data_IF_462634883082
#
_entry.id   IF_462634883082
#
_cell.length_a   1.000
_cell.length_b   1.000
_cell.length_c   1.000
_cell.angle_alpha   90.00
_cell.angle_beta   90.00
_cell.angle_gamma   90.00
#
_symmetry.space_group_name_H-M   'P 1'
#
loop_
_entity.id
_entity.type
_entity.pdbx_description
1 polymer ?
#
# COMPACT_ATOMS: atom_id res chain seq x y z
N UNK A 1 9.93 -12.86 24.58
CA UNK A 1 8.46 -13.40 24.72
C UNK A 1 7.49 -11.88 24.28
N UNK A 2 6.53 -12.05 23.53
CA UNK A 2 5.83 -11.03 22.76
C UNK A 2 4.75 -10.42 24.00
N UNK A 3 4.23 -9.45 24.24
CA UNK A 3 3.46 -8.93 24.68
C UNK A 3 1.99 -9.39 24.28
N UNK A 4 1.17 -9.64 25.27
CA UNK A 4 -0.08 -9.55 25.13
C UNK A 4 -0.79 -8.81 24.08
N UNK A 5 -0.88 -7.10 25.07
CA UNK A 5 -1.22 -6.11 24.48
C UNK A 5 0.03 -4.99 24.41
N UNK A 6 0.03 -4.21 23.50
CA UNK A 6 1.26 -3.22 23.35
C UNK A 6 0.70 -2.07 22.96
N UNK A 7 1.01 -1.11 23.43
CA UNK A 7 0.83 0.81 23.15
C UNK A 7 2.47 1.32 23.41
N UNK A 8 2.73 1.54 21.66
CA UNK A 8 3.57 2.26 21.27
C UNK A 8 3.31 3.46 20.90
N UNK A 9 1.99 3.96 20.85
CA UNK A 9 1.43 4.58 20.07
C UNK A 9 1.87 5.94 20.27
N UNK A 10 2.91 6.19 21.70
CA UNK A 10 3.14 7.47 21.92
C UNK A 10 4.01 8.62 20.83
N UNK A 11 3.27 9.18 19.92
CA UNK A 11 4.80 9.60 19.08
C UNK A 11 4.05 11.34 19.07
N UNK A 12 4.20 12.25 19.65
CA UNK A 12 3.67 13.49 20.02
C UNK A 12 4.43 14.49 18.33
N UNK A 13 3.01 14.99 18.22
CA UNK A 13 2.99 15.85 17.00
C UNK A 13 3.97 17.32 17.03
N UNK A 14 4.64 17.26 15.97
CA UNK A 14 5.50 18.75 16.17
C UNK A 14 5.36 19.62 15.91
N UNK A 15 3.69 20.01 14.92
CA UNK A 15 3.29 21.05 14.71
C UNK A 15 1.86 21.16 14.81
N UNK A 16 0.66 22.35 14.42
CA UNK A 16 -0.34 22.45 14.45
C UNK A 16 -0.96 21.67 13.34
N UNK A 17 -0.14 22.16 12.29
CA UNK A 17 -0.10 21.61 10.90
C UNK A 17 -0.27 20.45 10.95
N UNK A 18 0.75 19.55 11.29
CA UNK A 18 0.79 18.15 11.49
C UNK A 18 -0.36 17.21 12.39
N UNK A 19 -0.86 18.05 13.48
CA UNK A 19 -2.01 17.14 14.37
C UNK A 19 -2.84 17.77 13.34
N UNK A 20 -3.57 19.07 12.57
CA UNK A 20 -4.46 18.64 11.82
C UNK A 20 -4.54 18.15 10.47
N UNK A 21 -3.22 18.16 10.25
CA UNK A 21 -3.43 17.14 9.26
C UNK A 21 -3.64 15.00 9.16
N UNK A 22 -3.54 15.65 10.76
CA UNK A 22 -3.97 14.27 11.42
C UNK A 22 -4.84 13.36 11.42
N UNK A 23 -5.58 14.57 12.49
CA UNK A 23 -7.25 14.64 12.90
C UNK A 23 -8.01 14.53 11.27
N UNK A 24 -7.50 15.27 10.36
CA UNK A 24 -7.86 15.05 8.94
C UNK A 24 -7.96 14.10 7.80
N UNK A 25 -7.04 13.28 8.55
CA UNK A 25 -6.82 12.01 7.90
C UNK A 25 -7.57 10.72 8.14
N UNK A 26 -7.59 10.86 9.86
CA UNK A 26 -8.33 9.77 10.81
C UNK A 26 -9.88 10.05 10.18
N UNK A 27 -10.55 11.70 10.05
CA UNK A 27 -12.00 12.02 9.43
C UNK A 27 -12.40 11.30 8.48
N UNK A 28 -11.55 11.50 7.40
CA UNK A 28 -11.40 10.55 6.02
C UNK A 28 -11.35 9.10 6.12
N UNK A 29 -10.50 8.34 6.79
CA UNK A 29 -10.75 7.04 7.24
C UNK A 29 -11.95 6.91 7.49
N UNK A 30 -12.56 7.44 8.58
CA UNK A 30 -13.79 6.96 9.30
C UNK A 30 -14.76 7.27 8.55
N UNK A 31 -14.86 8.30 7.27
CA UNK A 31 -16.30 8.39 6.61
C UNK A 31 -16.50 7.25 5.25
N UNK A 32 -14.89 6.81 5.16
CA UNK A 32 -14.61 5.66 4.08
C UNK A 32 -14.78 4.22 5.18
N UNK A 33 -15.41 4.44 5.98
CA UNK A 33 -15.61 2.91 7.43
C UNK A 33 -14.57 2.20 7.06
N UNK A 34 -13.05 2.81 6.63
CA UNK A 34 -12.03 1.84 6.65
C UNK A 34 -11.64 1.83 8.41
N UNK A 35 -12.00 3.05 8.90
CA UNK A 35 -11.96 2.72 10.74
C UNK A 35 -12.72 2.18 11.50
N UNK A 36 -12.39 1.61 12.18
CA UNK A 36 -14.12 1.73 13.42
C UNK A 36 -14.31 2.76 13.88
N UNK A 37 -15.75 2.87 13.91
CA UNK A 37 -16.13 3.94 15.53
C UNK A 37 -14.75 4.04 16.63
N UNK A 38 -14.54 5.19 17.16
CA UNK A 38 -13.97 5.16 18.50
C UNK A 38 -14.39 4.19 19.64
N UNK A 39 -13.17 3.36 20.35
CA UNK A 39 -13.60 2.41 21.26
C UNK A 39 -13.43 3.08 22.65
N UNK A 40 -12.82 4.27 22.81
CA UNK A 40 -12.36 4.88 23.92
C UNK A 40 -10.49 4.83 23.91
N UNK A 41 -10.74 5.50 25.04
CA UNK A 41 -8.95 5.37 25.51
C UNK A 41 -8.16 4.27 25.62
N UNK A 42 -8.74 3.18 25.98
CA UNK A 42 -8.12 2.17 26.57
C UNK A 42 -8.17 0.82 25.46
N UNK A 43 -6.33 0.64 25.47
CA UNK A 43 -6.58 -0.74 24.84
C UNK A 43 -7.49 -2.05 24.96
N UNK A 44 -7.55 -2.85 24.53
CA UNK A 44 -8.45 -4.19 24.75
C UNK A 44 -7.00 -5.18 24.96
N UNK A 45 -7.60 -6.42 25.41
CA UNK A 45 -6.70 -7.73 25.43
C UNK A 45 -6.46 -7.66 23.92
N UNK A 46 -5.39 -7.94 23.80
CA UNK A 46 -4.66 -8.85 22.48
C UNK A 46 -4.04 -7.30 20.65
N UNK A 47 -4.46 -6.01 21.63
CA UNK A 47 -4.20 -5.04 20.61
C UNK A 47 -3.46 -4.54 20.41
N UNK A 48 -2.39 -4.15 19.48
CA UNK A 48 -1.66 -3.36 19.66
C UNK A 48 -2.09 -2.38 18.79
N UNK A 49 -1.20 -0.43 19.42
CA UNK A 49 -0.94 0.38 18.95
C UNK A 49 0.38 0.97 18.04
N UNK A 50 0.69 0.74 17.21
CA UNK A 50 1.92 1.97 17.08
C UNK A 50 2.18 3.24 16.31
N UNK A 51 3.19 3.70 16.43
CA UNK A 51 2.75 5.49 16.50
C UNK A 51 2.32 5.39 15.03
N UNK A 52 1.71 6.95 14.66
CA UNK A 52 1.40 7.10 13.39
C UNK A 52 1.99 8.74 13.07
N UNK A 53 2.16 8.89 12.70
CA UNK A 53 3.02 10.47 11.82
C UNK A 53 2.97 10.75 10.55
N UNK A 54 2.91 12.06 10.52
CA UNK A 54 2.64 12.65 8.99
C UNK A 54 4.36 12.85 8.88
N UNK A 55 4.42 12.94 7.45
CA UNK A 55 6.10 12.62 6.64
C UNK A 55 5.39 13.67 5.42
N UNK A 56 6.35 14.74 5.15
CA UNK A 56 5.76 15.62 4.03
C UNK A 56 6.54 14.58 2.60
N UNK A 57 5.48 15.34 1.75
CA UNK A 57 5.98 14.57 0.67
C UNK A 57 6.97 15.23 -0.49
N UNK A 58 8.12 14.52 -0.46
CA UNK A 58 9.05 15.96 -0.94
C UNK A 58 8.68 16.29 -2.19
N UNK A 59 8.96 17.71 -2.51
CA UNK A 59 8.68 18.84 -3.80
C UNK A 59 7.14 19.14 -3.55
N UNK A 60 6.39 18.53 -2.11
CA UNK A 60 5.03 19.55 -2.42
C UNK A 60 4.87 19.64 -1.10
N UNK A 61 3.98 20.63 -0.85
CA UNK A 61 3.34 20.88 0.51
C UNK A 61 2.30 19.84 1.26
N UNK A 62 1.90 18.90 0.71
CA UNK A 62 1.50 17.39 0.94
C UNK A 62 1.80 16.66 2.05
N UNK A 63 1.32 16.19 3.02
CA UNK A 63 1.60 15.10 3.80
C UNK A 63 1.19 14.07 3.41
N UNK A 64 1.89 12.80 4.11
CA UNK A 64 1.18 11.33 3.97
C UNK A 64 1.10 11.16 5.25
N UNK A 65 0.28 10.00 5.73
CA UNK A 65 0.35 9.46 7.07
C UNK A 65 0.96 8.36 6.80
N UNK A 66 1.73 7.60 7.87
CA UNK A 66 2.80 6.74 7.81
C UNK A 66 2.21 5.85 9.30
N UNK A 67 1.57 4.90 9.13
CA UNK A 67 1.86 4.21 10.83
C UNK A 67 3.26 3.36 10.83
N UNK A 68 3.73 3.23 11.70
CA UNK A 68 5.59 3.63 11.84
C UNK A 68 5.36 1.52 12.32
N UNK A 69 4.97 0.59 11.45
CA UNK A 69 5.21 -0.41 12.31
C UNK A 69 6.66 -1.41 12.34
N UNK A 70 7.81 -0.67 12.00
CA UNK A 70 9.13 -0.83 12.98
C UNK A 70 8.87 -0.39 14.07
N UNK A 71 8.53 0.97 14.33
CA UNK A 71 9.09 1.41 16.34
C UNK A 71 9.36 0.33 16.92
N UNK A 72 10.32 0.81 17.62
CA UNK A 72 10.89 0.19 19.14
C UNK A 72 10.64 -1.77 18.91
N UNK A 73 10.82 -2.21 20.20
CA UNK A 73 11.36 -3.80 20.48
C UNK A 73 10.21 -4.18 19.63
N UNK A 74 8.73 -4.05 19.96
CA UNK A 74 8.24 -4.96 19.28
C UNK A 74 6.87 -4.20 18.55
N UNK A 75 7.89 -4.03 17.62
CA UNK A 75 7.27 -3.36 15.78
C UNK A 75 6.65 -4.72 15.29
N UNK A 76 5.82 -4.78 14.55
CA UNK A 76 4.51 -5.38 14.10
C UNK A 76 5.01 -5.82 12.83
N UNK A 77 6.19 -5.32 11.82
CA UNK A 77 7.05 -5.89 11.15
C UNK A 77 7.88 -7.01 11.46
N UNK A 78 8.62 -6.97 12.70
CA UNK A 78 9.29 -8.40 13.30
C UNK A 78 8.28 -9.43 13.17
N UNK A 79 6.52 -9.55 13.84
CA UNK A 79 5.99 -10.38 13.52
C UNK A 79 5.94 -11.34 11.94
N UNK A 80 6.10 -10.67 11.37
CA UNK A 80 5.95 -10.84 9.58
C UNK A 80 7.19 -11.61 9.08
N UNK A 81 7.52 -12.80 9.00
CA UNK A 81 8.80 -13.62 8.48
C UNK A 81 9.20 -13.15 7.23
N UNK A 82 10.22 -12.68 7.11
CA UNK A 82 10.64 -12.47 5.39
C UNK A 82 10.33 -13.65 4.40
N UNK A 83 10.38 -14.91 4.71
CA UNK A 83 9.78 -16.26 4.38
C UNK A 83 8.39 -16.21 4.24
N UNK A 84 7.71 -15.77 4.70
CA UNK A 84 6.35 -15.59 4.33
C UNK A 84 5.77 -14.73 3.34
N UNK A 85 6.59 -13.80 3.08
CA UNK A 85 6.62 -12.50 2.15
C UNK A 85 7.41 -12.80 0.97
N UNK A 86 8.14 -14.09 0.64
CA UNK A 86 9.10 -14.38 -0.39
C UNK A 86 8.19 -14.67 -1.28
N UNK A 87 8.95 -14.25 -2.30
CA UNK A 87 8.34 -14.67 -3.99
C UNK A 87 8.01 -13.15 -4.95
N UNK A 88 7.78 -12.45 -4.18
CA UNK A 88 7.28 -11.41 -5.08
C UNK A 88 7.66 -10.65 -5.75
N UNK A 89 8.25 -10.49 -7.10
CA UNK A 89 9.24 -9.59 -8.02
C UNK A 89 8.58 -9.02 -8.43
N UNK A 90 8.69 -7.54 -8.26
CA UNK A 90 7.85 -6.73 -9.33
C UNK A 90 8.53 -6.21 -10.61
N UNK A 91 7.44 -5.91 -11.54
CA UNK A 91 8.10 -5.43 -12.69
C UNK A 91 8.73 -4.02 -12.77
N UNK A 92 9.43 -4.00 -13.27
CA UNK A 92 10.64 -2.43 -13.31
C UNK A 92 10.77 -2.26 -14.83
N UNK A 93 11.44 -0.80 -15.15
CA UNK A 93 11.41 0.04 -15.75
C UNK A 93 12.12 -1.23 -17.00
N UNK A 94 13.23 -1.92 -17.14
CA UNK A 94 13.69 -2.56 -18.05
C UNK A 94 12.99 -3.68 -18.45
N UNK A 95 11.77 -4.35 -17.50
CA UNK A 95 10.67 -5.11 -18.41
C UNK A 95 9.74 -4.57 -19.44
N UNK A 96 9.41 -3.06 -18.96
CA UNK A 96 8.70 -2.46 -20.06
C UNK A 96 9.33 -2.14 -20.89
N UNK A 97 10.51 -1.93 -20.91
CA UNK A 97 11.73 -1.39 -21.92
C UNK A 97 12.11 -2.44 -22.92
N UNK A 98 11.96 -4.16 -22.51
CA UNK A 98 12.32 -5.32 -23.20
C UNK A 98 11.03 -5.33 -24.06
N UNK A 99 9.78 -5.21 -23.53
CA UNK A 99 8.55 -5.85 -23.92
C UNK A 99 8.13 -4.60 -25.08
N UNK A 100 8.59 -3.39 -25.08
CA UNK A 100 8.51 -2.32 -26.12
C UNK A 100 9.39 -2.77 -27.14
N UNK A 101 10.73 -3.19 -26.86
CA UNK A 101 11.40 -3.63 -28.10
C UNK A 101 11.19 -4.77 -28.75
N UNK A 102 10.05 -5.88 -28.17
CA UNK A 102 9.71 -6.94 -28.79
C UNK A 102 8.57 -6.60 -29.56
N UNK A 103 7.39 -5.92 -29.24
CA UNK A 103 6.61 -5.34 -29.74
C UNK A 103 6.85 -4.58 -31.06
N UNK A 104 8.31 -3.72 -31.23
CA UNK A 104 8.40 -2.58 -32.20
C UNK A 104 9.38 -3.77 -33.18
N UNK A 105 9.73 -5.19 -32.91
CA UNK A 105 10.92 -5.49 -33.38
C UNK A 105 9.54 -6.50 -34.53
N UNK A 106 8.24 -7.25 -33.83
CA UNK A 106 7.52 -8.17 -34.10
C UNK A 106 5.94 -7.43 -35.59
N UNK A 107 5.93 -5.88 -34.51
CA UNK A 107 4.78 -4.79 -35.41
C UNK A 107 5.88 -4.03 -36.14
N UNK A 108 7.00 -3.82 -36.34
CA UNK A 108 7.62 -2.44 -36.88
C UNK A 108 7.11 -1.41 -37.20
N UNK A 109 6.86 -0.47 -37.59
CA UNK A 109 7.05 0.44 -37.78
C UNK A 109 5.23 1.19 -37.08
N UNK A 110 4.42 0.20 -36.70
CA UNK A 110 2.88 0.23 -36.51
C UNK A 110 2.90 1.21 -35.51
N UNK A 111 1.59 2.34 -35.04
CA UNK A 111 1.45 3.02 -34.28
C UNK A 111 0.84 2.58 -32.70
N UNK A 112 2.16 2.88 -31.87
CA UNK A 112 2.00 2.27 -30.55
C UNK A 112 1.15 3.34 -29.33
N UNK A 113 0.59 2.82 -28.68
CA UNK A 113 -0.07 3.68 -27.67
C UNK A 113 0.13 2.58 -26.13
N UNK A 114 1.03 3.32 -25.48
CA UNK A 114 1.17 3.33 -24.24
C UNK A 114 0.40 3.95 -23.40
N UNK A 115 -0.46 3.51 -22.21
CA UNK A 115 -0.79 4.24 -21.28
C UNK A 115 0.04 3.84 -20.10
N UNK A 116 -0.80 5.05 -18.92
CA UNK A 116 -0.65 4.60 -17.72
C UNK A 116 -1.79 4.98 -16.70
N UNK A 117 -2.32 4.03 -15.77
CA UNK A 117 -3.14 4.33 -14.60
C UNK A 117 -2.71 4.46 -13.07
N UNK A 118 -3.22 5.09 -12.66
CA UNK A 118 -3.04 5.62 -10.89
C UNK A 118 -3.66 5.18 -10.05
N UNK A 119 -3.29 3.85 -9.25
CA UNK A 119 -4.82 3.30 -8.10
C UNK A 119 -4.58 4.22 -7.10
N UNK A 120 -5.22 5.49 -7.21
CA UNK A 120 -5.55 6.36 -5.52
C UNK A 120 -5.73 5.04 -4.32
N UNK A 121 -4.40 5.65 -3.12
CA UNK A 121 -5.09 4.54 -2.17
C UNK A 121 -4.78 3.40 -2.43
N UNK A 122 -4.05 2.71 -3.03
CA UNK A 122 -3.90 1.01 -3.16
C UNK A 122 -3.99 0.08 -2.58
N UNK A 123 -3.49 0.53 -1.37
CA UNK A 123 -3.45 -0.67 -0.18
C UNK A 123 -4.84 -0.42 0.43
N UNK A 124 -5.52 0.53 0.89
CA UNK A 124 -6.20 0.97 1.21
C UNK A 124 -8.03 0.08 0.87
N UNK A 125 -8.12 -0.65 -0.38
CA UNK A 125 -8.11 -0.98 -0.60
C UNK A 125 -8.43 -2.50 0.03
N UNK A 126 -7.52 -3.27 0.08
CA UNK A 126 -7.05 -4.26 1.09
C UNK A 126 -7.81 -4.67 1.96
N UNK A 127 -8.41 -5.18 2.70
CA UNK A 127 -9.52 -5.75 4.11
C UNK A 127 -8.16 -6.42 4.74
N UNK A 128 -7.93 -6.45 5.90
CA UNK A 128 -7.25 -6.83 6.55
C UNK A 128 -7.75 -8.26 7.59
N UNK A 129 -7.40 -8.85 7.72
CA UNK A 129 -8.21 -10.03 8.68
C UNK A 129 -8.12 -9.74 10.17
N UNK A 130 -9.40 -9.74 10.78
CA UNK A 130 -9.74 -9.33 12.05
C UNK A 130 -8.48 -9.98 13.06
N UNK A 131 -8.16 -10.79 12.76
CA UNK A 131 -6.91 -11.17 13.90
C UNK A 131 -4.96 -10.37 13.62
N UNK A 132 -5.32 -9.73 12.63
CA UNK A 132 -4.53 -8.69 12.31
C UNK A 132 -4.74 -7.42 12.10
N UNK A 133 -5.97 -7.06 12.42
CA UNK A 133 -6.75 -5.58 12.62
C UNK A 133 -6.52 -4.96 13.99
N UNK A 134 -6.68 -6.58 14.93
CA UNK A 134 -6.26 -5.88 16.38
C UNK A 134 -4.92 -4.94 16.70
N UNK A 135 -4.24 -5.75 16.00
CA UNK A 135 -2.71 -5.06 15.52
C UNK A 135 -2.63 -3.74 15.21
N UNK A 136 -3.40 -3.29 14.56
CA UNK A 136 -3.35 -2.00 13.92
C UNK A 136 -4.43 -0.50 14.65
N UNK A 137 -4.49 -0.60 16.00
CA UNK A 137 -5.12 0.43 16.90
C UNK A 137 -4.40 1.19 16.56
N UNK A 138 -5.04 2.43 15.78
CA UNK A 138 -4.69 3.98 15.82
C UNK A 138 -4.93 4.50 16.98
N UNK A 139 -4.11 5.40 17.39
CA UNK A 139 -4.13 6.40 18.82
C UNK A 139 -3.99 7.76 18.58
N UNK A 140 -5.37 8.62 18.78
CA UNK A 140 -5.05 9.91 18.57
C UNK A 140 -5.89 10.89 19.33
N UNK A 141 -5.20 11.73 19.70
CA UNK A 141 -5.91 12.72 20.71
C UNK A 141 -6.65 11.93 22.03
N UNK A 142 -6.31 10.95 22.72
CA UNK A 142 -6.80 10.13 24.12
C UNK A 142 -8.24 8.99 23.11
N UNK A 143 -8.11 8.89 21.39
CA UNK A 143 -9.38 8.29 21.52
C UNK A 143 -8.47 6.94 20.20
N UNK A 144 -9.09 5.90 20.29
CA UNK A 144 -8.45 4.65 19.77
C UNK A 144 -9.42 4.43 18.45
N UNK A 145 -8.89 3.46 17.38
CA UNK A 145 -9.87 3.20 16.38
C UNK A 145 -9.01 1.92 16.23
N UNK A 146 -9.74 1.11 15.46
CA UNK A 146 -9.19 -0.08 14.91
C UNK A 146 -9.14 0.29 13.19
N UNK A 147 -7.88 0.24 12.60
CA UNK A 147 -7.78 0.34 11.47
C UNK A 147 -8.49 -1.11 10.60
N UNK A 148 -9.34 -1.17 9.96
CA UNK A 148 -9.10 -2.57 8.81
C UNK A 148 -9.14 -2.97 7.15
N UNK A 149 -7.87 -1.79 7.31
CA UNK A 149 -7.15 -1.86 5.54
C UNK A 149 -5.85 -2.20 5.83
N UNK A 150 -5.18 -2.43 5.10
CA UNK A 150 -3.41 -2.83 4.64
C UNK A 150 -3.49 -0.87 5.08
N UNK A 151 -2.11 -1.04 5.37
CA UNK A 151 -1.31 0.55 5.59
C UNK A 151 -0.44 0.69 4.90
N UNK A 152 0.19 1.96 4.81
CA UNK A 152 1.49 2.04 4.44
C UNK A 152 2.42 1.78 5.46
N UNK A 153 3.87 1.16 5.54
CA UNK A 153 4.64 1.05 6.48
C UNK A 153 4.89 -0.24 7.00
N UNK A 154 3.88 -1.43 6.56
CA UNK A 154 3.45 -2.60 6.84
C UNK A 154 4.55 -3.59 6.11
N UNK A 155 5.37 -4.54 6.61
CA UNK A 155 6.20 -5.12 5.84
C UNK A 155 5.54 -6.14 4.85
N UNK A 156 4.18 -6.55 4.77
CA UNK A 156 3.43 -7.30 3.93
C UNK A 156 2.49 -6.72 3.33
N UNK A 157 2.52 -5.28 3.43
CA UNK A 157 1.52 -4.82 2.66
C UNK A 157 1.13 -4.81 1.23
N UNK A 158 2.64 -4.50 0.51
CA UNK A 158 2.61 -4.48 -0.75
C UNK A 158 2.94 -6.16 -1.79
N UNK A 159 2.96 -7.11 -0.43
CA UNK A 159 2.94 -8.25 -1.12
C UNK A 159 1.11 -8.85 -0.88
N UNK A 160 0.55 -8.01 -0.27
CA UNK A 160 -1.08 -8.77 -0.18
C UNK A 160 -1.82 -7.99 -1.59
N UNK A 161 -0.95 -6.47 -1.55
CA UNK A 161 -1.50 -5.39 -2.89
C UNK A 161 -1.11 -6.83 -4.13
N UNK A 162 -0.26 -6.49 -4.46
CA UNK A 162 1.18 -7.24 -5.41
C UNK A 162 0.12 -8.95 -6.02
N UNK A 163 -0.13 -9.58 -4.55
CA UNK A 163 -1.03 -10.94 -4.83
C UNK A 163 -2.14 -10.95 -5.62
N UNK A 164 -3.03 -9.39 -4.87
CA UNK A 164 -4.49 -8.97 -5.67
C UNK A 164 -4.29 -8.77 -6.92
N UNK A 165 -3.28 -8.22 -7.41
CA UNK A 165 -3.22 -7.31 -8.93
C UNK A 165 -2.23 -8.06 -9.69
N UNK A 166 -1.67 -9.24 -9.29
CA UNK A 166 -0.99 -10.56 -10.19
C UNK A 166 -2.18 -11.26 -10.59
N UNK A 167 -3.59 -11.37 -10.08
CA UNK A 167 -4.68 -12.13 -10.13
C UNK A 167 -5.77 -11.39 -11.08
N UNK A 168 -5.31 -9.78 -11.18
CA UNK A 168 -6.41 -8.79 -11.88
C UNK A 168 -5.52 -9.22 -13.29
N UNK A 169 -4.19 -8.85 -13.56
CA UNK A 169 -3.53 -8.98 -14.69
C UNK A 169 -3.54 -10.11 -15.19
N UNK A 170 -3.40 -11.67 -14.77
CA UNK A 170 -3.93 -12.99 -15.32
C UNK A 170 -5.45 -12.86 -15.78
N UNK A 171 -6.43 -12.81 -15.31
CA UNK A 171 -7.51 -11.87 -15.73
C UNK A 171 -7.20 -11.27 -16.83
N UNK A 172 -6.72 -10.25 -16.96
CA UNK A 172 -6.66 -9.44 -18.33
C UNK A 172 -6.28 -10.09 -19.35
N UNK A 173 -4.96 -10.76 -18.95
CA UNK A 173 -4.29 -11.21 -20.18
C UNK A 173 -4.90 -12.72 -20.83
N UNK A 174 -5.62 -13.76 -19.60
CA UNK A 174 -6.22 -15.10 -20.27
C UNK A 174 -7.31 -14.72 -20.28
N UNK A 175 -8.61 -13.63 -20.26
CA UNK A 175 -9.67 -13.85 -20.27
C UNK A 175 -9.95 -12.58 -21.13
N UNK A 176 -9.34 -11.76 -21.47
CA UNK A 176 -9.54 -10.09 -22.11
C UNK A 176 -8.06 -10.30 -23.18
N UNK A 177 -7.33 -10.88 -23.31
CA UNK A 177 -6.02 -11.12 -24.46
C UNK A 177 -5.66 -9.90 -24.48
N UNK A 178 -5.41 -8.89 -23.21
CA UNK A 178 -4.73 -7.39 -22.82
C UNK A 178 -3.45 -7.79 -23.07
N UNK A 179 -2.42 -7.64 -23.90
CA UNK A 179 -1.01 -8.31 -23.66
C UNK A 179 -0.12 -7.41 -23.28
N UNK A 180 0.96 -7.17 -23.14
CA UNK A 180 1.92 -6.49 -21.90
C UNK A 180 1.53 -5.34 -20.86
N UNK A 181 0.92 -6.41 -20.05
CA UNK A 181 0.47 -5.23 -18.67
C UNK A 181 1.20 -5.62 -17.50
N UNK A 182 2.11 -4.61 -17.05
CA UNK A 182 2.66 -4.34 -16.30
C UNK A 182 2.52 -3.54 -14.73
N UNK A 183 2.92 -4.04 -13.76
CA UNK A 183 2.74 -3.99 -12.38
C UNK A 183 3.89 -2.84 -12.13
N UNK A 184 4.25 -1.77 -12.36
CA UNK A 184 5.53 -0.93 -11.51
C UNK A 184 5.00 0.13 -10.75
N UNK A 185 5.64 -0.11 -9.79
CA UNK A 185 5.74 0.30 -8.24
C UNK A 185 7.16 1.73 -8.07
N UNK A 186 6.28 3.13 -8.30
CA UNK A 186 7.30 4.68 -8.22
C UNK A 186 7.79 4.71 -7.29
N UNK A 187 6.82 4.70 -5.89
CA UNK A 187 7.31 5.08 -4.37
C UNK A 187 8.23 3.77 -3.54
N UNK A 188 9.65 4.23 -3.77
CA UNK A 188 10.30 3.23 -3.48
C UNK A 188 10.89 3.77 -1.94
N UNK A 189 10.56 4.04 -0.76
CA UNK A 189 11.68 4.51 0.53
C UNK A 189 11.94 2.94 0.95
N UNK A 190 13.62 2.69 0.57
CA UNK A 190 14.29 2.17 1.70
C UNK A 190 13.55 1.82 2.86
N UNK A 191 13.13 1.11 3.86
CA UNK A 191 13.66 0.65 4.78
C UNK A 191 15.08 0.58 5.44
N UNK A 192 15.27 0.36 6.31
CA UNK A 192 16.95 0.18 7.32
C UNK A 192 17.34 -1.19 6.94
N UNK A 193 16.46 -2.08 6.35
CA UNK A 193 16.72 -3.52 5.93
C UNK A 193 16.19 -3.74 4.14
N UNK A 194 16.35 -2.43 3.30
CA UNK A 194 16.40 -2.34 2.25
C UNK A 194 15.21 -3.25 1.36
N UNK A 195 13.89 -2.94 2.25
CA UNK A 195 12.59 -3.37 2.00
C UNK A 195 11.91 -2.28 1.33
N UNK A 196 11.15 -2.06 -0.16
CA UNK A 196 11.03 -1.49 -0.60
C UNK A 196 9.42 -1.28 -0.28
N UNK A 197 8.90 -0.04 0.35
CA UNK A 197 7.49 0.47 0.20
C UNK A 197 6.88 0.86 -0.62
N UNK A 198 6.17 0.58 -1.31
CA UNK A 198 5.64 0.43 -2.80
C UNK A 198 4.43 1.64 -2.89
N UNK A 199 3.54 2.39 -4.05
CA UNK A 199 2.89 2.51 -4.20
C UNK A 199 2.64 3.08 -5.97
N UNK A 200 2.49 1.98 -7.00
CA UNK A 200 2.10 2.40 -8.30
C UNK A 200 1.74 1.42 -8.97
N UNK A 201 1.18 1.46 -10.42
CA UNK A 201 1.16 0.04 -11.46
C UNK A 201 0.34 0.50 -12.28
N UNK A 202 0.38 0.22 -13.67
CA UNK A 202 0.42 -0.31 -14.98
C UNK A 202 1.19 0.88 -16.08
N UNK A 203 1.40 0.20 -17.12
CA UNK A 203 1.40 0.54 -18.46
C UNK A 203 0.84 -0.50 -19.18
N UNK A 204 -0.07 -0.36 -20.30
CA UNK A 204 -0.60 -1.06 -21.27
C UNK A 204 0.00 -0.67 -22.15
N UNK A 205 0.26 -1.62 -23.39
CA UNK A 205 0.69 -1.31 -24.76
C UNK A 205 -0.57 -1.96 -25.83
N UNK A 206 -1.47 -1.25 -26.11
CA UNK A 206 -3.01 -1.64 -26.56
C UNK A 206 -2.47 -1.30 -28.48
N UNK A 207 -2.71 -2.36 -28.72
CA UNK A 207 -2.91 -2.83 -30.46
C UNK A 207 -4.47 -2.05 -30.39
N UNK A 208 -4.96 -1.59 -31.78
CA UNK A 208 -6.26 -0.78 -31.48
C UNK A 208 -6.44 -2.21 -32.02
N UNK A 209 -7.59 -2.74 -31.32
CA UNK A 209 -9.32 -3.38 -31.24
C UNK A 209 -9.91 -2.40 -31.61
N UNK A 210 -9.58 -2.27 -33.40
CA UNK A 210 -11.11 -2.26 -34.12
C UNK A 210 -11.47 -2.98 -34.11
N UNK A 211 -13.07 -3.61 -33.62
CA UNK A 211 -13.81 -4.52 -33.88
C UNK A 211 -14.09 -5.85 -33.35
N UNK A 212 -14.25 -5.72 -31.51
CA UNK A 212 -15.22 -6.29 -30.90
C UNK A 212 -15.64 -5.93 -29.40
N UNK A 213 -15.69 -4.88 -30.07
CA UNK A 213 -17.60 -4.75 -29.55
C UNK A 213 -18.50 -4.03 -30.13
N UNK A 214 -19.68 -4.88 -30.84
CA UNK A 214 -20.97 -4.78 -31.30
C UNK A 214 -22.04 -5.51 -30.76
#
# INVERSE_FOLDING_TARGET
EWPTTWDNSHRPTKSSTEASFLASQIDKELVAGRYSSSFGSDLLPGMYSMPIHAVPKPGTDKHRLVTDHSAGQYALNRMISQEDIAGVTLDNIQDLGNALEIFRRDHGDEPLSLWKADISEAYRHMPMHPLWQIKQVVSFNGQRYVDRRNVFGGRASQHIFHAFMSLVIWIAVMKLLILFLFIYVDDSERDENNEICANRAWFDVMEHISDVVR
#
